data_IF_991713653398
#
_entry.id   IF_991713653398
#
_cell.length_a   1.000
_cell.length_b   1.000
_cell.length_c   1.000
_cell.angle_alpha   90.00
_cell.angle_beta   90.00
_cell.angle_gamma   90.00
#
_symmetry.space_group_name_H-M   'P 1'
#
loop_
_entity.id
_entity.type
_entity.pdbx_description
1 polymer ?
#
# COMPACT_ATOMS: atom_id res chain seq x y z
N UNK A 1 1.69 -3.45 18.99
CA UNK A 1 0.93 -2.46 18.22
C UNK A 1 -0.78 -2.78 18.75
N UNK A 2 -1.66 -1.67 19.18
CA UNK A 2 -3.25 -1.91 19.86
C UNK A 2 -3.74 -2.29 18.38
N UNK A 3 -4.45 -3.53 18.62
CA UNK A 3 -5.80 -3.45 16.91
C UNK A 3 -6.56 -2.38 17.02
N UNK A 4 -6.84 -1.11 17.09
CA UNK A 4 -7.64 -0.17 17.03
C UNK A 4 -6.28 0.81 15.63
N UNK A 5 -5.16 0.29 16.20
CA UNK A 5 -3.99 1.01 15.18
C UNK A 5 -4.19 0.58 14.06
N UNK A 6 -4.05 -0.73 13.93
CA UNK A 6 -4.19 -1.46 12.60
C UNK A 6 -5.45 -1.56 11.54
N UNK A 7 -6.78 -1.49 12.50
CA UNK A 7 -7.77 -1.24 11.93
C UNK A 7 -8.09 0.42 11.19
N UNK A 8 -7.56 1.25 12.02
CA UNK A 8 -7.94 2.23 11.43
C UNK A 8 -6.81 2.77 10.57
N UNK A 9 -5.54 1.94 10.20
CA UNK A 9 -4.70 2.36 9.10
C UNK A 9 -5.14 1.33 7.86
N UNK A 10 -5.58 0.11 8.18
CA UNK A 10 -5.70 -0.83 7.17
C UNK A 10 -7.20 -1.09 6.45
N UNK A 11 -8.23 -0.59 7.73
CA UNK A 11 -10.09 -0.91 7.49
C UNK A 11 -10.24 -1.88 8.13
N UNK A 12 -11.36 -2.20 7.54
CA UNK A 12 -12.09 -3.41 8.40
C UNK A 12 -12.25 -5.00 8.00
N UNK A 13 -11.23 -4.95 7.05
CA UNK A 13 -10.95 -5.81 6.12
C UNK A 13 -10.31 -7.11 6.73
N UNK A 14 -11.52 -8.27 7.00
CA UNK A 14 -10.77 -9.34 8.18
C UNK A 14 -9.53 -10.05 7.79
N UNK A 15 -9.31 -10.42 6.36
CA UNK A 15 -8.36 -11.14 5.86
C UNK A 15 -7.22 -9.56 5.94
N UNK A 16 -7.07 -8.41 5.29
CA UNK A 16 -6.24 -7.50 5.33
C UNK A 16 -5.11 -7.52 6.44
N UNK A 17 -6.21 -7.04 7.13
CA UNK A 17 -5.66 -6.54 8.65
C UNK A 17 -5.05 -8.12 9.21
N UNK A 18 -5.41 -9.32 9.26
CA UNK A 18 -4.86 -10.17 9.85
C UNK A 18 -3.67 -10.28 9.07
N UNK A 19 -3.79 -9.99 7.63
CA UNK A 19 -2.35 -9.94 6.57
C UNK A 19 -1.12 -9.38 7.15
N UNK A 20 -1.89 -7.88 7.27
CA UNK A 20 -0.81 -6.69 7.71
C UNK A 20 -0.55 -7.24 9.41
N UNK A 21 -1.19 -7.37 10.05
CA UNK A 21 -0.93 -7.89 11.55
C UNK A 21 0.61 -8.94 11.56
N UNK A 22 0.22 -10.00 10.53
CA UNK A 22 0.87 -11.02 10.23
C UNK A 22 2.61 -10.61 10.17
N UNK A 23 2.61 -9.97 9.11
CA UNK A 23 3.84 -9.30 8.48
C UNK A 23 4.74 -8.49 9.47
N UNK A 24 3.79 -7.62 10.37
CA UNK A 24 4.29 -6.74 11.62
C UNK A 24 4.58 -7.27 12.13
N UNK A 25 4.02 -8.28 12.73
CA UNK A 25 4.64 -9.59 14.21
C UNK A 25 5.89 -10.26 13.83
N UNK A 26 5.97 -11.17 12.90
CA UNK A 26 6.36 -12.38 13.17
C UNK A 26 7.33 -12.25 11.70
N UNK A 27 7.61 -11.07 11.16
CA UNK A 27 8.55 -11.13 9.60
C UNK A 27 8.16 -12.36 8.70
N UNK A 28 6.81 -12.91 8.97
CA UNK A 28 6.53 -14.23 8.37
C UNK A 28 6.05 -14.04 7.20
N UNK A 29 5.59 -14.98 6.34
CA UNK A 29 5.03 -15.35 5.40
C UNK A 29 3.97 -15.64 5.64
N UNK A 30 2.92 -14.65 5.20
CA UNK A 30 1.17 -15.17 5.66
C UNK A 30 0.63 -16.62 4.52
N UNK A 31 0.30 -17.30 4.79
CA UNK A 31 -0.28 -18.47 3.79
C UNK A 31 -1.70 -17.83 3.81
N UNK A 32 -1.73 -17.49 2.40
CA UNK A 32 -3.11 -17.26 1.85
C UNK A 32 -4.52 -18.11 2.02
N UNK A 33 -5.61 -17.64 2.64
CA UNK A 33 -6.73 -18.44 3.11
C UNK A 33 -7.41 -18.52 1.78
N UNK A 34 -8.45 -19.80 2.08
CA UNK A 34 -9.04 -20.36 0.42
C UNK A 34 -9.49 -19.47 -0.18
N UNK A 35 -9.49 -19.31 -1.82
CA UNK A 35 -9.74 -18.40 -2.31
C UNK A 35 -11.07 -17.87 -2.85
N UNK A 36 -12.15 -18.41 -1.58
CA UNK A 36 -13.63 -18.60 -1.97
C UNK A 36 -13.40 -17.52 -0.54
N UNK A 37 -13.02 -17.43 0.35
CA UNK A 37 -12.86 -16.30 1.53
C UNK A 37 -11.90 -15.07 1.35
N UNK A 38 -11.36 -14.66 0.18
CA UNK A 38 -11.22 -13.47 -0.32
C UNK A 38 -12.08 -12.68 -0.94
N UNK A 39 -13.15 -13.02 -1.47
CA UNK A 39 -14.02 -12.81 -2.67
C UNK A 39 -14.76 -11.17 -2.09
N UNK A 40 -15.61 -11.53 -1.07
CA UNK A 40 -15.83 -10.46 -0.09
C UNK A 40 -15.47 -9.03 0.39
N UNK A 41 -13.78 -9.69 1.35
CA UNK A 41 -13.38 -8.99 1.47
C UNK A 41 -12.23 -7.95 0.08
N UNK A 42 -12.33 -9.06 -0.41
CA UNK A 42 -11.41 -8.14 -1.84
C UNK A 42 -12.59 -7.28 -2.72
N UNK A 43 -13.69 -7.61 -2.67
CA UNK A 43 -14.94 -6.42 -2.66
C UNK A 43 -15.06 -5.51 -1.94
N UNK A 44 -14.82 -5.69 -0.33
CA UNK A 44 -14.86 -4.57 0.40
C UNK A 44 -13.76 -3.59 0.57
N UNK A 45 -12.56 -4.18 0.48
CA UNK A 45 -10.98 -3.54 0.39
C UNK A 45 -11.68 -2.27 -1.38
N UNK A 46 -11.93 -2.98 -2.49
CA UNK A 46 -11.91 -2.27 -3.79
C UNK A 46 -13.33 -1.45 -3.79
N UNK A 47 -14.24 -0.83 -2.49
CA UNK A 47 -15.25 -0.55 -2.77
C UNK A 47 -14.42 1.28 -2.28
N UNK A 48 -14.58 2.05 -3.04
CA UNK A 48 -14.93 2.90 -3.20
C UNK A 48 -14.84 3.92 -1.78
N UNK A 49 -15.70 3.18 -0.68
CA UNK A 49 -15.91 4.22 0.27
C UNK A 49 -14.99 3.26 1.29
N UNK A 50 -14.46 2.41 1.40
CA UNK A 50 -13.50 1.90 1.79
C UNK A 50 -12.38 2.77 2.59
N UNK A 51 -12.24 3.62 1.88
CA UNK A 51 -10.79 4.80 2.60
C UNK A 51 -11.86 5.89 3.37
N UNK A 52 -12.90 6.11 3.57
CA UNK A 52 -13.59 6.82 4.75
C UNK A 52 -13.07 7.01 6.21
N UNK A 53 -13.13 5.68 6.59
CA UNK A 53 -12.90 6.10 7.99
C UNK A 53 -11.26 5.55 7.98
N UNK A 54 -10.55 5.39 6.90
CA UNK A 54 -8.99 4.83 6.97
C UNK A 54 -7.92 6.14 7.10
N UNK A 55 -6.94 5.94 7.34
CA UNK A 55 -5.78 6.73 7.30
C UNK A 55 -5.19 6.31 5.63
N UNK A 56 -5.49 5.33 4.81
CA UNK A 56 -5.80 5.08 3.51
C UNK A 56 -5.31 6.78 2.46
N UNK A 57 -4.42 7.20 1.51
CA UNK A 57 -4.32 8.45 1.36
C UNK A 57 -3.65 9.72 1.88
N UNK A 58 -3.41 9.16 3.48
CA UNK A 58 -3.17 10.03 4.63
C UNK A 58 -1.30 9.64 4.92
N UNK A 59 -1.69 8.24 5.49
CA UNK A 59 -0.70 7.76 5.98
C UNK A 59 -0.07 6.21 5.76
N UNK A 60 -1.27 5.87 4.51
CA UNK A 60 -0.94 4.55 4.03
C UNK A 60 -1.27 4.35 2.45
N UNK A 61 -0.22 4.14 2.04
CA UNK A 61 -0.47 4.18 0.56
C UNK A 61 0.23 5.53 0.20
N UNK A 62 -0.45 5.66 -1.51
CA UNK A 62 -0.18 7.10 -1.82
C UNK A 62 -0.82 8.00 -1.40
N UNK A 63 -0.38 9.54 -1.73
CA UNK A 63 -1.05 10.49 -1.10
C UNK A 63 -2.01 11.15 -1.92
N UNK A 64 -3.45 11.34 -1.95
CA UNK A 64 -4.02 11.41 -2.77
C UNK A 64 -4.60 13.13 -2.93
N UNK A 65 -3.46 13.98 -2.71
CA UNK A 65 -3.72 16.08 -2.37
C UNK A 65 -2.69 16.66 -3.43
N UNK A 66 -2.10 16.01 -4.34
CA UNK A 66 -0.91 16.43 -5.60
C UNK A 66 -1.49 15.70 -6.43
N UNK A 67 -1.13 16.42 -7.51
CA UNK A 67 -0.96 16.17 -8.87
C UNK A 67 0.98 15.72 -9.57
N UNK A 68 1.61 15.53 -8.15
CA UNK A 68 2.72 15.46 -8.17
C UNK A 68 2.61 14.26 -6.76
N UNK A 69 1.74 13.35 -6.58
CA UNK A 69 1.97 12.39 -5.30
C UNK A 69 2.91 11.70 -5.49
N UNK A 70 3.99 11.34 -6.43
CA UNK A 70 4.66 10.35 -6.61
C UNK A 70 5.84 10.82 -5.96
N UNK A 71 6.61 12.43 -6.48
CA UNK A 71 7.36 12.85 -5.50
C UNK A 71 7.14 13.08 -3.94
N UNK A 72 6.06 13.55 -4.02
CA UNK A 72 5.66 13.61 -2.12
C UNK A 72 5.35 12.69 -1.63
N UNK A 73 4.80 11.46 -1.91
CA UNK A 73 5.14 10.02 -1.24
C UNK A 73 6.17 9.77 -1.11
N UNK A 74 7.02 9.67 -2.13
CA UNK A 74 8.95 9.41 -2.13
C UNK A 74 9.56 10.28 -0.62
N UNK A 75 8.82 11.42 -0.69
CA UNK A 75 9.36 12.64 0.12
C UNK A 75 8.86 12.09 1.59
N UNK A 76 7.60 11.83 1.61
CA UNK A 76 7.63 11.21 2.77
C UNK A 76 7.98 9.94 3.15
N UNK A 77 7.76 8.54 2.50
CA UNK A 77 8.61 7.60 3.23
C UNK A 77 10.40 8.11 3.03
N UNK A 78 11.10 8.73 2.63
CA UNK A 78 12.45 9.34 2.71
C UNK A 78 12.37 9.71 4.22
N UNK A 79 11.10 10.87 4.22
CA UNK A 79 11.64 11.42 5.72
C UNK A 79 11.00 10.22 7.34
N UNK A 80 10.53 9.01 6.71
CA UNK A 80 10.46 8.08 7.57
C UNK A 80 12.03 7.19 7.90
N UNK A 81 12.72 7.41 7.60
CA UNK A 81 14.07 6.85 7.50
C UNK A 81 14.81 6.20 6.19
N UNK A 82 13.42 5.86 4.99
CA UNK A 82 13.46 4.69 3.95
C UNK A 82 14.22 5.36 3.04
N UNK A 83 15.18 4.31 2.50
CA UNK A 83 16.51 4.82 1.37
C UNK A 83 16.01 4.16 0.24
N UNK A 84 16.19 4.98 -0.90
CA UNK A 84 15.97 4.28 -2.09
C UNK A 84 17.20 3.95 -3.11
N UNK A 85 17.33 3.22 -3.79
CA UNK A 85 18.05 2.66 -4.69
C UNK A 85 18.26 3.26 -6.09
N UNK A 86 19.13 3.95 -6.76
CA UNK A 86 19.37 4.35 -8.11
C UNK A 86 19.91 3.08 -8.68
N UNK A 87 19.72 2.17 -9.16
CA UNK A 87 20.13 1.10 -9.97
C UNK A 87 20.51 1.41 -11.85
N UNK A 88 20.98 2.01 -12.39
CA UNK A 88 20.81 1.77 -14.12
C UNK A 88 21.76 0.98 -14.20
N UNK A 89 21.23 -0.18 -15.04
CA UNK A 89 21.41 -1.17 -15.56
C UNK A 89 22.05 -1.00 -17.21
N UNK A 90 23.02 -1.51 -17.94
CA UNK A 90 22.96 -1.60 -18.97
C UNK A 90 22.78 -1.26 -20.03
N UNK A 91 21.75 -2.54 -20.07
CA UNK A 91 20.31 -2.44 -21.30
C UNK A 91 18.76 -1.13 -20.01
N UNK A 92 18.31 -0.66 -21.06
CA UNK A 92 16.91 -0.55 -20.36
C UNK A 92 16.08 -1.75 -19.82
N UNK A 93 15.74 -1.43 -18.58
CA UNK A 93 14.68 -2.73 -17.99
C UNK A 93 13.72 -1.92 -18.37
N UNK A 94 13.56 -1.02 -18.60
CA UNK A 94 12.03 -0.07 -18.67
C UNK A 94 11.74 1.02 -19.76
N UNK A 95 11.10 0.33 -20.76
CA UNK A 95 11.17 1.34 -21.81
C UNK A 95 9.72 2.08 -22.69
N UNK A 96 9.89 2.99 -22.93
CA UNK A 96 8.42 3.85 -22.64
C UNK A 96 8.22 5.15 -23.74
N UNK A 97 7.25 5.20 -24.51
CA UNK A 97 6.91 6.20 -25.81
C UNK A 97 7.08 7.50 -24.76
N UNK A 98 8.00 8.65 -25.28
CA UNK A 98 7.79 10.06 -25.14
C UNK A 98 6.30 10.77 -25.88
N UNK A 99 5.32 11.56 -25.40
CA UNK A 99 4.73 12.39 -26.76
C UNK A 99 5.68 13.07 -27.67
N UNK A 100 4.84 13.42 -28.63
CA UNK A 100 5.36 13.81 -29.51
C UNK A 100 4.61 14.33 -30.23
N UNK A 101 5.07 15.99 -30.53
CA UNK A 101 4.07 17.20 -31.08
C UNK A 101 3.64 17.09 -32.67
#
# INVERSE_FOLDING_TARGET
LQDGVIRSAFGESSALVASARSIMRDNGCHKPSSPSLAIEDNLMVANCSYKANTTWGKEVGWRYVSTVEDVMTGLKVHSLGWHSIYHPPEQPAFIGCAPRN
#
